data_IF_094669261987
#
_entry.id   IF_094669261987
#
_cell.length_a   1.000
_cell.length_b   1.000
_cell.length_c   1.000
_cell.angle_alpha   90.00
_cell.angle_beta   90.00
_cell.angle_gamma   90.00
#
_symmetry.space_group_name_H-M   'P 1'
#
loop_
_entity.id
_entity.type
_entity.pdbx_description
1 polymer ?
#
# COMPACT_ATOMS: atom_id res chain seq x y z
N UNK A 1 -39.15 23.48 66.11
CA UNK A 1 -37.63 24.08 65.69
C UNK A 1 -36.64 22.88 65.13
N UNK A 2 -36.90 22.88 64.31
CA UNK A 2 -36.32 21.71 63.21
C UNK A 2 -35.35 21.94 62.28
N UNK A 3 -34.27 21.65 62.64
CA UNK A 3 -32.84 22.63 61.61
C UNK A 3 -32.73 21.79 60.46
N UNK A 4 -32.45 22.05 59.37
CA UNK A 4 -32.19 21.49 57.90
C UNK A 4 -30.58 21.18 57.73
N UNK A 5 -29.90 19.72 57.68
CA UNK A 5 -28.47 20.34 56.86
C UNK A 5 -28.65 20.89 55.60
N UNK A 6 -27.62 22.00 55.48
CA UNK A 6 -27.81 22.33 53.85
C UNK A 6 -26.79 21.23 53.23
N UNK A 7 -26.92 20.52 51.97
CA UNK A 7 -26.06 19.40 50.80
C UNK A 7 -25.66 20.52 50.08
N UNK A 8 -24.23 20.93 50.28
CA UNK A 8 -23.13 21.24 49.42
C UNK A 8 -23.12 20.39 48.11
N UNK A 9 -23.33 20.44 46.88
CA UNK A 9 -23.03 20.03 45.60
C UNK A 9 -21.42 20.29 45.26
N UNK A 10 -20.75 19.75 45.51
CA UNK A 10 -19.22 19.76 44.83
C UNK A 10 -19.70 19.47 43.14
N UNK A 11 -19.72 20.32 42.49
CA UNK A 11 -19.54 19.91 41.27
C UNK A 11 -17.87 20.10 40.77
N UNK A 12 -17.36 18.41 40.55
CA UNK A 12 -15.78 18.39 40.46
C UNK A 12 -15.72 18.84 38.55
N UNK A 13 -15.15 19.92 38.41
CA UNK A 13 -14.89 20.65 36.93
C UNK A 13 -13.86 19.28 36.39
N UNK A 14 -14.02 18.52 35.31
CA UNK A 14 -13.13 17.42 35.27
C UNK A 14 -12.89 18.79 33.93
N UNK A 15 -11.59 18.99 33.99
CA UNK A 15 -10.41 19.49 32.83
C UNK A 15 -10.63 18.20 31.76
N UNK A 16 -10.94 18.51 30.70
CA UNK A 16 -10.44 17.60 29.50
C UNK A 16 -9.36 18.47 28.90
N UNK A 17 -7.90 17.89 29.54
CA UNK A 17 -7.02 18.11 28.73
C UNK A 17 -6.81 17.40 26.89
N UNK A 18 -7.49 18.86 25.63
CA UNK A 18 -7.39 18.11 25.22
C UNK A 18 -6.27 18.12 25.03
N UNK A 19 -5.13 17.09 24.75
CA UNK A 19 -3.86 17.20 24.29
C UNK A 19 -4.18 17.66 22.70
N UNK A 20 -3.19 18.69 22.29
CA UNK A 20 -3.30 18.91 20.86
C UNK A 20 -2.85 17.79 19.82
N UNK A 21 -3.78 17.40 19.11
CA UNK A 21 -3.81 16.51 17.86
C UNK A 21 -2.40 17.04 17.26
N UNK A 22 -1.47 16.08 17.15
CA UNK A 22 -0.24 16.88 16.58
C UNK A 22 -0.91 16.47 14.83
N UNK A 23 -1.15 17.16 14.30
CA UNK A 23 -1.40 16.92 13.16
C UNK A 23 -0.24 16.65 12.19
N UNK A 24 -0.83 15.45 11.37
CA UNK A 24 0.49 15.04 10.53
C UNK A 24 0.72 16.32 10.08
N UNK A 25 2.02 16.50 9.74
CA UNK A 25 2.20 17.25 8.70
C UNK A 25 2.28 16.70 7.15
N UNK A 26 1.32 17.69 6.19
CA UNK A 26 1.79 17.25 5.10
C UNK A 26 3.08 16.59 4.85
N UNK A 27 2.95 15.16 4.28
CA UNK A 27 3.79 14.30 3.71
C UNK A 27 4.77 15.09 2.39
N UNK A 28 4.13 15.67 2.04
CA UNK A 28 4.31 16.87 0.69
C UNK A 28 3.59 17.99 0.32
N UNK A 29 3.79 18.80 -0.42
CA UNK A 29 3.06 19.91 -0.95
C UNK A 29 3.95 20.67 -2.03
N UNK A 30 3.36 20.41 -3.12
CA UNK A 30 3.27 21.60 -4.19
C UNK A 30 3.74 22.76 -4.29
N UNK A 31 5.50 23.05 -4.91
CA UNK A 31 6.03 24.30 -4.76
C UNK A 31 6.88 24.35 -5.78
N UNK A 32 5.88 24.99 -6.70
CA UNK A 32 6.46 24.99 -7.99
C UNK A 32 7.74 25.47 -8.79
N UNK A 33 8.39 26.89 -8.16
CA UNK A 33 9.05 27.89 -8.40
C UNK A 33 10.60 27.36 -7.05
N UNK A 34 10.75 26.30 -6.06
CA UNK A 34 11.43 25.72 -5.21
C UNK A 34 12.80 25.26 -5.72
N UNK A 35 12.27 24.26 -7.04
CA UNK A 35 13.87 23.36 -7.37
C UNK A 35 15.06 24.99 -7.95
N UNK A 36 16.14 24.68 -7.27
CA UNK A 36 17.49 25.31 -7.19
C UNK A 36 18.03 25.36 -9.10
N UNK A 37 18.05 24.02 -9.67
CA UNK A 37 18.37 23.81 -11.26
C UNK A 37 17.13 24.55 -12.12
N UNK A 38 15.83 24.54 -11.29
CA UNK A 38 15.10 24.83 -12.76
C UNK A 38 14.97 26.72 -12.73
N UNK A 39 15.31 27.26 -11.29
CA UNK A 39 15.83 28.64 -10.95
C UNK A 39 16.78 28.70 -11.65
N UNK A 40 17.90 28.34 -11.60
CA UNK A 40 18.85 28.61 -12.35
C UNK A 40 18.75 28.65 -14.40
N UNK A 41 18.02 27.36 -14.39
CA UNK A 41 17.60 27.66 -16.07
C UNK A 41 16.54 28.84 -16.45
N UNK A 42 15.57 28.81 -15.50
CA UNK A 42 14.43 30.01 -15.72
C UNK A 42 15.96 31.69 -15.76
N UNK A 43 17.02 31.81 -14.93
CA UNK A 43 17.73 32.72 -14.76
C UNK A 43 18.51 32.90 -16.52
N UNK A 44 18.76 31.35 -16.65
CA UNK A 44 19.88 31.68 -18.29
C UNK A 44 18.58 31.72 -19.26
N UNK A 45 17.58 31.72 -19.29
CA UNK A 45 16.72 31.40 -20.49
C UNK A 45 16.58 33.53 -20.30
N UNK A 46 16.00 33.76 -19.59
CA UNK A 46 16.11 35.31 -19.28
C UNK A 46 17.15 36.37 -19.81
N UNK A 47 18.25 35.86 -19.51
CA UNK A 47 19.76 36.16 -19.51
C UNK A 47 19.85 36.22 -21.46
N UNK A 48 18.87 35.41 -22.01
CA UNK A 48 19.01 35.13 -23.51
C UNK A 48 20.15 34.05 -24.32
N UNK A 49 20.20 32.90 -22.87
CA UNK A 49 21.55 32.04 -23.47
C UNK A 49 20.39 31.08 -24.03
N UNK A 50 20.74 30.78 -25.49
CA UNK A 50 20.02 29.93 -26.17
C UNK A 50 20.37 28.66 -26.32
N UNK A 51 22.03 27.90 -25.66
CA UNK A 51 21.91 27.03 -25.66
C UNK A 51 21.09 26.31 -24.02
N UNK A 52 20.65 27.12 -22.75
CA UNK A 52 20.86 26.63 -22.42
C UNK A 52 19.58 25.40 -21.61
N UNK A 53 18.67 25.53 -22.93
CA UNK A 53 17.87 23.92 -22.66
C UNK A 53 18.73 23.08 -22.72
N UNK A 54 19.57 22.98 -23.41
CA UNK A 54 20.54 22.15 -24.26
C UNK A 54 21.73 21.24 -23.27
N UNK A 55 21.79 22.13 -22.19
CA UNK A 55 22.55 22.00 -21.09
C UNK A 55 22.36 21.33 -19.88
N UNK A 56 21.10 22.25 -19.33
CA UNK A 56 19.79 21.68 -18.95
C UNK A 56 19.63 19.98 -18.97
N UNK A 57 19.59 19.54 -20.17
CA UNK A 57 19.02 18.56 -20.36
C UNK A 57 20.16 17.19 -20.50
N UNK A 58 21.41 18.03 -20.90
CA UNK A 58 22.57 17.21 -20.71
C UNK A 58 23.04 16.86 -19.46
N UNK A 59 23.06 17.92 -18.59
CA UNK A 59 22.71 17.59 -16.87
C UNK A 59 21.74 16.39 -16.22
N UNK A 60 20.50 16.45 -16.75
CA UNK A 60 19.86 15.74 -16.34
C UNK A 60 19.90 14.42 -16.71
N UNK A 61 20.55 13.90 -17.73
CA UNK A 61 20.89 12.61 -18.31
C UNK A 61 22.42 12.14 -17.43
N UNK A 62 22.91 13.16 -16.95
CA UNK A 62 23.81 12.96 -16.01
C UNK A 62 23.47 12.09 -14.74
N UNK A 63 22.42 13.18 -14.06
CA UNK A 63 21.63 12.82 -12.84
C UNK A 63 20.71 11.89 -12.62
N UNK A 64 19.97 12.22 -13.89
CA UNK A 64 18.58 11.42 -13.84
C UNK A 64 17.78 12.08 -13.65
N UNK A 65 16.38 11.85 -13.49
CA UNK A 65 15.06 12.06 -13.04
C UNK A 65 13.87 11.12 -11.84
N UNK A 66 13.52 11.54 -11.23
CA UNK A 66 13.48 13.36 -11.18
C UNK A 66 14.19 14.18 -10.28
N UNK A 67 15.05 15.22 -10.33
CA UNK A 67 15.59 16.05 -9.60
C UNK A 67 15.54 15.96 -8.16
N UNK A 68 16.27 15.41 -7.31
CA UNK A 68 15.90 15.32 -5.73
C UNK A 68 17.04 16.37 -5.26
N UNK A 69 16.44 17.23 -4.30
CA UNK A 69 17.78 18.66 -4.50
C UNK A 69 17.18 18.80 -2.74
N UNK A 70 18.20 19.42 -1.91
CA UNK A 70 18.08 19.48 -0.22
C UNK A 70 17.03 20.84 -0.33
N UNK A 71 15.75 20.79 0.50
CA UNK A 71 15.75 21.91 1.38
C UNK A 71 16.70 22.80 2.17
N UNK A 72 16.52 23.86 1.40
CA UNK A 72 17.39 24.81 2.33
C UNK A 72 17.37 25.03 4.07
N UNK A 73 17.90 24.68 4.99
CA UNK A 73 17.45 24.60 6.45
C UNK A 73 15.98 23.63 7.17
N UNK A 74 16.24 22.74 6.28
CA UNK A 74 15.07 21.77 6.82
C UNK A 74 15.80 20.07 5.79
N UNK A 75 16.80 19.66 6.96
CA UNK A 75 17.21 18.19 6.33
C UNK A 75 16.43 17.34 5.97
N UNK A 76 14.88 17.18 6.80
CA UNK A 76 14.06 16.11 6.71
C UNK A 76 13.04 15.97 5.48
N UNK A 77 13.24 16.74 4.42
CA UNK A 77 12.90 17.20 3.17
C UNK A 77 13.56 17.46 2.07
N UNK A 78 12.89 17.03 1.03
CA UNK A 78 13.76 17.21 -0.75
C UNK A 78 12.39 18.08 -1.48
N UNK A 79 13.24 18.69 -2.02
CA UNK A 79 12.62 19.07 -3.66
C UNK A 79 12.63 17.91 -4.48
N UNK A 80 11.86 17.57 -5.02
CA UNK A 80 11.47 16.37 -5.66
C UNK A 80 10.86 17.08 -6.83
N UNK A 81 11.88 17.24 -7.86
CA UNK A 81 11.18 17.87 -9.72
C UNK A 81 11.04 17.05 -10.43
N UNK A 82 9.99 16.70 -10.56
CA UNK A 82 9.39 15.60 -11.98
C UNK A 82 10.19 16.64 -13.47
N UNK A 83 10.32 16.19 -14.55
CA UNK A 83 10.54 16.33 -15.54
C UNK A 83 9.79 15.53 -16.76
N UNK A 84 10.02 16.42 -17.69
CA UNK A 84 9.13 16.09 -19.01
C UNK A 84 9.56 16.86 -20.50
N UNK A 85 10.22 16.06 -21.16
CA UNK A 85 10.85 16.56 -22.46
C UNK A 85 9.98 16.99 -23.64
N UNK A 86 9.18 18.06 -23.10
CA UNK A 86 8.08 17.99 -24.73
C UNK A 86 8.69 18.57 -25.89
N UNK A 87 8.02 18.60 -26.85
CA UNK A 87 7.88 18.81 -28.34
C UNK A 87 7.12 19.58 -28.63
N UNK A 88 6.83 20.13 -29.96
CA UNK A 88 5.69 20.98 -30.79
C UNK A 88 4.47 20.10 -30.80
N UNK A 89 3.79 19.13 -29.97
CA UNK A 89 2.70 18.39 -30.14
C UNK A 89 2.37 17.97 -28.49
N UNK A 90 3.00 18.63 -27.63
CA UNK A 90 3.17 18.37 -26.15
C UNK A 90 2.46 19.82 -25.49
N UNK A 91 0.89 19.48 -24.91
CA UNK A 91 0.05 20.60 -24.98
C UNK A 91 -0.28 20.48 -23.64
N UNK A 92 0.37 19.57 -22.71
CA UNK A 92 -0.18 19.49 -21.00
C UNK A 92 0.74 18.22 -20.75
N UNK A 93 1.37 18.03 -19.74
CA UNK A 93 1.73 16.67 -19.00
C UNK A 93 1.25 16.67 -17.77
N UNK A 94 0.50 15.82 -16.87
CA UNK A 94 -0.04 15.49 -16.13
C UNK A 94 0.90 14.09 -15.31
N UNK A 95 1.37 13.99 -14.19
CA UNK A 95 1.86 13.56 -13.36
C UNK A 95 0.63 12.79 -12.73
N UNK A 96 0.73 11.31 -12.56
CA UNK A 96 -0.17 10.34 -12.33
C UNK A 96 -0.04 9.16 -11.09
N UNK A 97 -0.68 9.09 -10.00
CA UNK A 97 -0.23 7.89 -9.01
C UNK A 97 1.10 8.73 -7.75
N UNK A 98 1.57 8.32 -7.01
CA UNK A 98 1.94 8.69 -5.93
C UNK A 98 1.57 10.12 -5.33
N UNK A 99 2.57 11.39 -5.65
CA UNK A 99 2.40 12.89 -5.06
C UNK A 99 1.60 13.38 -5.84
N UNK A 100 0.46 12.97 -6.32
CA UNK A 100 -0.44 12.93 -7.42
C UNK A 100 -2.12 12.70 -7.16
N UNK A 101 -2.99 13.11 -6.76
CA UNK A 101 -3.90 12.42 -6.78
C UNK A 101 -4.28 12.09 -8.63
N UNK A 102 -5.01 11.16 -8.99
CA UNK A 102 -5.49 10.79 -9.75
C UNK A 102 -6.42 11.59 -10.82
N UNK A 103 -5.81 12.57 -10.43
CA UNK A 103 -6.32 14.50 -10.94
C UNK A 103 -6.09 15.35 -11.84
N UNK A 104 -6.48 15.97 -12.51
CA UNK A 104 -5.99 17.13 -13.14
C UNK A 104 -5.19 18.30 -12.67
N UNK A 105 -5.18 18.06 -11.43
CA UNK A 105 -5.03 18.94 -10.96
C UNK A 105 -2.89 19.18 -10.75
N UNK A 106 -2.33 17.70 -10.68
CA UNK A 106 -1.00 17.39 -11.01
C UNK A 106 -0.77 17.93 -12.57
N UNK A 107 -0.92 18.73 -13.28
CA UNK A 107 -0.81 19.33 -14.49
C UNK A 107 0.97 19.88 -13.51
N UNK A 108 1.80 19.64 -14.69
CA UNK A 108 3.19 19.78 -14.84
C UNK A 108 3.47 21.38 -15.55
N UNK A 109 4.27 22.53 -15.78
CA UNK A 109 4.01 23.61 -16.16
C UNK A 109 5.07 23.63 -17.06
N UNK A 110 4.59 24.30 -18.25
CA UNK A 110 5.75 24.52 -19.01
C UNK A 110 6.78 25.79 -18.96
N UNK A 111 7.74 25.52 -18.64
CA UNK A 111 9.03 26.73 -18.81
C UNK A 111 8.93 27.55 -20.24
N UNK A 112 8.63 29.08 -20.28
CA UNK A 112 8.64 29.51 -20.94
C UNK A 112 10.40 29.51 -21.81
N UNK A 113 9.41 29.52 -23.53
CA UNK A 113 10.50 29.78 -24.29
C UNK A 113 11.80 28.46 -24.04
N UNK A 114 11.25 27.38 -23.92
CA UNK A 114 11.80 26.27 -23.78
C UNK A 114 11.14 25.10 -23.76
N UNK A 115 11.48 23.55 -24.09
CA UNK A 115 11.09 22.33 -24.44
C UNK A 115 10.73 21.68 -22.90
N UNK A 116 11.22 22.07 -22.05
CA UNK A 116 10.83 21.70 -20.33
C UNK A 116 9.70 22.41 -19.65
N UNK A 117 9.02 20.72 -19.69
CA UNK A 117 8.10 20.68 -18.74
C UNK A 117 8.23 20.49 -17.12
N UNK A 118 7.98 20.94 -15.96
CA UNK A 118 8.64 20.40 -14.52
C UNK A 118 7.30 20.70 -13.78
N UNK A 119 7.38 19.72 -12.71
CA UNK A 119 6.47 19.87 -11.43
C UNK A 119 7.69 19.80 -10.48
N UNK A 120 7.68 20.32 -9.39
CA UNK A 120 8.27 20.22 -8.22
C UNK A 120 7.20 20.10 -7.15
N UNK A 121 7.66 19.54 -5.74
CA UNK A 121 7.08 19.35 -4.63
C UNK A 121 8.02 18.99 -3.38
N UNK A 122 7.44 19.51 -2.43
CA UNK A 122 8.81 19.35 -0.77
C UNK A 122 7.76 18.18 -0.34
N UNK A 123 8.98 17.18 -0.83
CA UNK A 123 8.41 15.49 -0.17
C UNK A 123 9.19 15.34 1.17
N UNK A 124 9.14 14.72 2.24
CA UNK A 124 9.25 14.22 2.99
C UNK A 124 10.87 13.04 2.65
N UNK A 125 11.93 13.09 3.16
CA UNK A 125 12.98 12.62 2.75
C UNK A 125 12.66 10.74 2.56
N UNK A 126 11.95 10.37 4.28
CA UNK A 126 11.62 9.06 4.32
C UNK A 126 10.92 8.45 3.29
N UNK A 127 10.01 8.91 2.36
CA UNK A 127 9.18 8.69 1.20
C UNK A 127 9.91 8.10 0.18
N UNK A 128 9.14 7.01 -0.36
CA UNK A 128 9.26 5.96 -1.65
C UNK A 128 7.68 5.86 -2.01
N UNK A 129 7.47 5.99 -3.55
CA UNK A 129 6.45 5.98 -3.84
C UNK A 129 5.93 5.93 -5.99
N UNK A 130 5.67 5.16 -6.38
CA UNK A 130 5.40 4.83 -7.82
C UNK A 130 4.98 6.02 -8.59
N UNK A 131 5.22 6.49 -9.68
CA UNK A 131 4.35 7.78 -10.69
C UNK A 131 4.43 7.34 -12.06
N UNK A 132 3.61 8.05 -13.01
CA UNK A 132 3.27 7.92 -14.53
C UNK A 132 3.22 9.55 -14.60
N UNK A 133 3.26 9.30 -16.17
CA UNK A 133 3.34 10.87 -16.88
C UNK A 133 2.04 10.32 -17.50
N UNK A 134 1.20 11.27 -18.21
CA UNK A 134 -0.16 11.45 -19.36
C UNK A 134 0.18 12.85 -20.15
N UNK A 135 1.15 12.80 -21.19
CA UNK A 135 1.04 13.69 -22.28
C UNK A 135 0.20 13.72 -22.84
N UNK A 136 -0.08 14.79 -22.95
CA UNK A 136 -1.88 15.48 -23.70
C UNK A 136 -2.42 15.15 -23.01
N UNK A 137 -2.72 14.67 -21.34
CA UNK A 137 -3.89 14.32 -20.81
C UNK A 137 -4.94 14.81 -21.41
N UNK A 138 -6.13 13.86 -21.23
CA UNK A 138 -7.59 14.58 -21.49
C UNK A 138 -8.22 15.06 -20.58
N UNK A 139 -7.86 15.44 -19.48
CA UNK A 139 -7.90 16.32 -18.22
C UNK A 139 -9.15 15.92 -17.39
N UNK A 140 -9.47 14.49 -17.88
CA UNK A 140 -11.04 13.79 -17.04
C UNK A 140 -10.45 13.60 -15.43
N UNK A 141 -11.12 13.40 -14.67
CA UNK A 141 -10.78 12.87 -13.86
C UNK A 141 -10.82 11.52 -13.90
N UNK A 142 -10.59 10.49 -13.11
CA UNK A 142 -10.72 9.12 -12.98
C UNK A 142 -12.04 9.01 -12.26
N UNK A 143 -12.28 9.44 -10.99
CA UNK A 143 -13.60 9.27 -10.48
C UNK A 143 -14.94 9.26 -11.62
N UNK A 144 -14.52 10.40 -12.94
CA UNK A 144 -15.87 10.37 -13.05
C UNK A 144 -16.09 9.41 -14.56
N UNK A 145 -14.79 8.51 -14.63
CA UNK A 145 -14.86 7.70 -16.02
C UNK A 145 -15.64 5.95 -15.46
N UNK A 146 -16.82 6.07 -16.35
CA UNK A 146 -17.21 4.71 -16.39
C UNK A 146 -17.65 3.67 -16.95
N UNK A 147 -17.35 2.44 -16.47
CA UNK A 147 -17.14 1.28 -17.25
C UNK A 147 -15.42 1.14 -17.77
N UNK A 148 -15.47 -0.59 -17.92
CA UNK A 148 -14.25 -0.91 -17.90
C UNK A 148 -13.33 -1.09 -19.40
N UNK A 149 -13.51 -0.47 -20.54
CA UNK A 149 -13.40 -0.27 -21.56
C UNK A 149 -12.84 1.29 -21.40
N UNK A 150 -13.29 2.16 -20.89
CA UNK A 150 -12.98 3.93 -20.53
C UNK A 150 -12.01 3.55 -20.08
N UNK A 151 -12.16 3.20 -18.82
CA UNK A 151 -10.91 2.69 -17.80
C UNK A 151 -9.49 2.43 -18.35
N UNK A 152 -10.03 1.31 -19.47
CA UNK A 152 -8.65 0.98 -20.04
C UNK A 152 -7.85 2.01 -20.86
N UNK A 153 -8.52 2.06 -21.77
CA UNK A 153 -8.41 3.26 -22.25
C UNK A 153 -7.44 4.84 -21.49
N UNK A 154 -7.89 5.03 -20.53
CA UNK A 154 -7.88 5.91 -19.70
C UNK A 154 -5.89 5.52 -19.28
N UNK A 155 -5.69 4.56 -18.82
CA UNK A 155 -4.96 3.75 -18.36
C UNK A 155 -4.22 3.67 -19.82
N UNK A 156 -4.24 3.08 -20.32
CA UNK A 156 -3.63 3.11 -21.81
C UNK A 156 -2.24 4.14 -22.12
N UNK A 157 -2.78 5.69 -21.51
CA UNK A 157 -2.24 6.68 -21.84
C UNK A 157 -0.97 6.64 -20.38
N UNK A 158 -0.98 6.22 -19.92
CA UNK A 158 0.04 6.34 -18.83
C UNK A 158 1.41 6.16 -19.50
N UNK A 159 2.36 6.77 -19.16
CA UNK A 159 4.15 6.50 -19.49
C UNK A 159 4.68 6.52 -18.31
N UNK A 160 5.72 5.46 -18.07
CA UNK A 160 7.21 5.72 -17.55
C UNK A 160 7.86 6.46 -17.86
N UNK A 161 8.61 7.22 -17.09
CA UNK A 161 9.35 8.41 -17.23
C UNK A 161 10.60 8.10 -17.88
N UNK A 162 11.04 8.51 -18.92
CA UNK A 162 11.90 8.02 -20.12
C UNK A 162 13.40 8.85 -19.57
N UNK A 163 13.31 9.33 -18.21
CA UNK A 163 14.18 9.67 -17.70
C UNK A 163 14.45 9.48 -16.02
N UNK A 164 14.14 8.47 -15.45
CA UNK A 164 14.21 7.75 -14.69
C UNK A 164 14.14 5.83 -15.28
N UNK A 165 15.42 5.61 -14.95
CA UNK A 165 15.70 4.06 -15.04
C UNK A 165 15.21 3.42 -14.28
N UNK A 166 14.56 3.88 -12.79
CA UNK A 166 14.02 2.99 -12.01
C UNK A 166 12.64 2.60 -12.07
N UNK A 167 12.32 1.40 -12.34
CA UNK A 167 11.21 0.30 -12.67
C UNK A 167 10.66 -0.58 -11.50
N UNK A 168 9.20 -0.33 -11.30
CA UNK A 168 8.61 -1.17 -10.40
C UNK A 168 7.40 -1.91 -11.02
N UNK A 169 7.23 -3.05 -10.97
CA UNK A 169 5.57 -3.83 -11.51
C UNK A 169 4.49 -2.83 -10.87
N UNK A 170 3.28 -2.23 -11.78
CA UNK A 170 1.88 -1.64 -11.88
C UNK A 170 1.28 -2.09 -10.27
N UNK A 171 0.66 -1.43 -9.70
CA UNK A 171 -0.78 -1.80 -9.34
C UNK A 171 -1.80 -1.74 -10.08
N UNK A 172 -1.51 -1.40 -11.21
CA UNK A 172 -2.81 -1.51 -11.92
C UNK A 172 -2.34 -2.82 -12.84
N UNK A 173 -2.62 -4.07 -12.50
CA UNK A 173 -1.75 -5.13 -13.20
C UNK A 173 -2.91 -5.64 -14.00
N UNK A 174 -4.26 -5.39 -13.97
CA UNK A 174 -5.19 -5.37 -15.01
C UNK A 174 -4.71 -4.89 -16.09
N UNK A 175 -3.56 -4.35 -16.03
CA UNK A 175 -3.63 -3.17 -17.00
C UNK A 175 -2.37 -3.61 -18.07
N UNK A 176 -1.03 -4.63 -17.05
CA UNK A 176 0.52 -4.56 -17.30
C UNK A 176 1.14 -3.77 -17.41
N UNK A 177 2.52 -4.00 -16.73
CA UNK A 177 3.40 -3.08 -16.94
C UNK A 177 4.21 -2.52 -16.04
N UNK A 178 5.03 -1.47 -16.49
CA UNK A 178 5.92 -1.50 -15.11
C UNK A 178 5.36 0.19 -15.08
N UNK A 179 5.93 1.00 -13.53
CA UNK A 179 5.88 1.93 -13.50
C UNK A 179 7.45 2.77 -12.72
N UNK A 180 7.39 4.09 -13.41
CA UNK A 180 8.77 5.07 -12.54
C UNK A 180 8.37 4.86 -10.89
N UNK A 181 9.45 4.72 -10.08
CA UNK A 181 9.21 5.33 -8.92
C UNK A 181 10.72 5.60 -8.59
N UNK A 182 10.22 6.53 -7.39
CA UNK A 182 11.52 7.47 -6.68
C UNK A 182 11.27 6.83 -5.29
N UNK A 183 12.12 6.95 -4.62
CA UNK A 183 12.92 6.82 -3.21
C UNK A 183 13.72 7.61 -2.72
N UNK A 184 13.43 8.14 -1.76
CA UNK A 184 14.11 9.16 -1.62
C UNK A 184 15.26 8.92 -0.10
N UNK A 185 16.26 9.68 0.06
CA UNK A 185 17.36 9.33 0.89
C UNK A 185 17.07 8.19 2.13
N UNK A 186 16.11 8.96 2.78
CA UNK A 186 15.84 7.99 4.05
C UNK A 186 14.58 7.10 4.16
N UNK A 187 14.34 6.83 2.62
CA UNK A 187 13.11 5.71 2.67
C UNK A 187 13.55 4.30 3.02
N UNK A 188 12.58 3.74 4.12
CA UNK A 188 12.93 2.72 4.39
C UNK A 188 13.06 1.14 3.83
N UNK A 189 14.98 0.60 3.82
CA UNK A 189 15.22 0.09 2.49
C UNK A 189 14.13 -1.21 2.47
N UNK A 190 14.23 -1.68 1.12
CA UNK A 190 13.24 -3.23 0.90
C UNK A 190 13.80 -3.85 0.85
N UNK A 191 13.52 -5.00 1.34
CA UNK A 191 14.32 -6.44 1.83
C UNK A 191 14.56 -6.86 -0.01
N UNK A 192 12.99 -6.68 -0.49
CA UNK A 192 13.78 -7.41 -1.74
C UNK A 192 14.74 -7.26 -2.96
N UNK A 193 15.49 -5.71 -2.73
CA UNK A 193 15.83 -5.35 -3.50
C UNK A 193 17.27 -5.94 -3.54
N UNK A 194 17.32 -6.61 -2.43
CA UNK A 194 18.48 -7.22 -1.92
C UNK A 194 18.99 -8.14 -3.16
N UNK A 195 20.22 -8.72 -3.11
CA UNK A 195 20.68 -9.93 -4.29
C UNK A 195 20.45 -11.02 -3.30
N UNK A 196 19.40 -11.44 -3.85
CA UNK A 196 18.48 -13.14 -3.11
C UNK A 196 19.74 -14.16 -3.66
N UNK A 197 20.48 -14.19 -4.38
CA UNK A 197 21.43 -15.13 -5.45
C UNK A 197 21.85 -15.73 -4.05
N UNK A 198 22.50 -16.09 -3.05
CA UNK A 198 22.99 -15.96 -2.22
C UNK A 198 22.18 -16.91 -0.91
N UNK A 199 20.46 -17.42 -1.10
CA UNK A 199 19.82 -17.54 -0.24
C UNK A 199 19.63 -18.97 -0.99
N UNK A 200 18.99 -20.23 -0.20
CA UNK A 200 18.42 -21.17 -1.13
C UNK A 200 16.68 -20.52 -0.82
N UNK A 201 16.40 -20.93 -2.33
CA UNK A 201 15.20 -20.09 -2.50
C UNK A 201 14.02 -21.53 -2.73
N UNK A 202 13.03 -21.37 -1.65
CA UNK A 202 11.51 -22.04 -2.07
C UNK A 202 11.16 -22.31 -3.55
N UNK A 203 10.18 -22.54 -3.76
CA UNK A 203 9.19 -23.06 -4.62
C UNK A 203 7.98 -22.48 -4.78
N UNK A 204 7.28 -22.19 -5.87
CA UNK A 204 6.13 -21.84 -6.61
C UNK A 204 6.07 -22.61 -7.24
N UNK A 205 4.42 -23.00 -7.25
CA UNK A 205 3.65 -23.94 -7.69
C UNK A 205 2.26 -23.43 -7.90
N UNK A 206 1.55 -23.44 -9.55
CA UNK A 206 0.55 -23.36 -9.43
C UNK A 206 -0.11 -24.28 -9.80
N UNK A 207 -1.06 -23.98 -8.93
CA UNK A 207 -2.38 -25.25 -9.03
C UNK A 207 -3.73 -24.92 -9.22
N UNK A 208 -4.63 -25.46 -8.74
CA UNK A 208 -6.24 -25.43 -8.37
C UNK A 208 -6.84 -26.03 -7.22
N UNK A 209 -8.26 -25.66 -6.92
CA UNK A 209 -9.32 -25.86 -5.89
C UNK A 209 -10.38 -25.89 -6.47
N UNK A 210 -11.22 -27.16 -6.61
CA UNK A 210 -12.60 -26.83 -6.95
C UNK A 210 -12.89 -26.69 -5.35
N UNK A 211 -14.57 -25.32 -5.81
CA UNK A 211 -14.52 -24.60 -4.41
C UNK A 211 -16.48 -25.36 -4.39
N UNK A 212 -16.81 -25.76 -3.27
CA UNK A 212 -18.27 -26.29 -3.27
C UNK A 212 -18.88 -24.96 -3.11
N UNK A 213 -18.63 -23.90 -2.24
CA UNK A 213 -18.87 -22.81 -1.56
C UNK A 213 -18.92 -21.72 -2.60
N UNK A 214 -18.11 -21.25 -3.18
CA UNK A 214 -18.18 -20.45 -4.02
C UNK A 214 -18.61 -21.25 -5.58
N UNK A 215 -18.59 -22.51 -6.19
CA UNK A 215 -19.18 -23.11 -7.19
C UNK A 215 -18.25 -23.01 -8.39
N UNK A 216 -17.08 -23.09 -8.20
CA UNK A 216 -16.04 -22.83 -9.21
C UNK A 216 -14.19 -23.03 -8.54
N UNK A 217 -13.76 -23.40 -9.72
CA UNK A 217 -12.49 -23.46 -9.84
C UNK A 217 -11.77 -22.11 -9.19
N UNK A 218 -10.92 -21.91 -7.99
CA UNK A 218 -9.54 -21.08 -8.03
C UNK A 218 -8.12 -21.57 -8.29
N UNK A 219 -7.96 -20.84 -9.11
CA UNK A 219 -6.51 -20.87 -9.36
C UNK A 219 -5.73 -20.40 -7.67
N UNK A 220 -4.65 -20.71 -7.53
CA UNK A 220 -3.91 -20.75 -6.33
C UNK A 220 -2.29 -21.03 -6.98
N UNK A 221 -1.11 -19.87 -6.53
CA UNK A 221 -0.31 -20.08 -6.37
C UNK A 221 0.09 -20.60 -4.61
N UNK A 222 1.33 -22.09 -4.78
CA UNK A 222 1.36 -21.95 -3.37
C UNK A 222 3.24 -22.29 -3.55
N UNK A 223 3.75 -21.30 -2.31
CA UNK A 223 5.12 -21.14 -1.87
C UNK A 223 5.41 -22.21 -1.10
N UNK A 224 6.66 -23.02 -1.23
CA UNK A 224 7.07 -23.93 0.07
C UNK A 224 8.34 -23.74 -0.02
N UNK A 225 8.53 -23.88 1.64
CA UNK A 225 10.21 -23.08 1.60
C UNK A 225 10.93 -24.23 1.32
N UNK A 226 12.56 -23.41 1.04
CA UNK A 226 13.62 -24.16 0.99
C UNK A 226 13.68 -25.36 1.68
N UNK A 227 14.09 -26.81 1.46
CA UNK A 227 14.51 -27.98 2.16
C UNK A 227 12.80 -28.39 2.67
N UNK A 228 11.46 -27.92 2.02
CA UNK A 228 10.37 -28.38 2.49
C UNK A 228 10.29 -29.98 1.84
N UNK A 229 10.16 -30.72 2.60
CA UNK A 229 9.28 -32.10 2.47
C UNK A 229 7.98 -32.63 2.77
N UNK A 230 7.38 -32.15 3.46
CA UNK A 230 5.87 -32.06 4.50
C UNK A 230 5.43 -33.62 5.10
N UNK A 231 6.72 -33.92 5.85
CA UNK A 231 7.03 -34.66 6.63
C UNK A 231 6.82 -34.46 8.29
N UNK A 232 7.79 -33.20 8.50
CA UNK A 232 8.06 -32.78 9.67
C UNK A 232 7.29 -32.42 10.46
N UNK A 233 7.43 -31.42 11.18
CA UNK A 233 6.73 -30.25 12.15
C UNK A 233 5.65 -29.79 10.84
N UNK A 234 4.60 -29.43 11.10
CA UNK A 234 3.42 -28.54 10.37
C UNK A 234 3.96 -27.22 10.46
N UNK A 235 4.27 -27.06 9.10
CA UNK A 235 4.32 -25.28 8.64
C UNK A 235 3.28 -24.47 9.44
N UNK A 236 3.79 -23.27 10.03
CA UNK A 236 2.65 -22.00 9.99
C UNK A 236 2.15 -21.84 7.72
N UNK A 237 0.81 -21.48 8.38
CA UNK A 237 0.64 -21.41 6.52
C UNK A 237 -0.06 -19.62 6.60
N UNK A 238 0.54 -18.85 5.53
CA UNK A 238 0.04 -17.74 4.95
C UNK A 238 -0.74 -17.76 4.16
N UNK A 239 -2.09 -17.27 3.80
CA UNK A 239 -3.13 -16.78 3.23
C UNK A 239 -3.03 -15.62 2.78
N UNK A 240 -2.75 -15.51 1.14
CA UNK A 240 -2.47 -13.87 0.88
C UNK A 240 -3.68 -13.79 -0.39
N UNK A 241 -3.82 -12.79 -0.68
CA UNK A 241 -4.69 -12.22 -1.80
C UNK A 241 -3.80 -11.65 -2.91
N UNK A 242 -4.34 -11.62 -4.33
CA UNK A 242 -3.95 -10.96 -5.16
C UNK A 242 -2.65 -11.79 -5.33
N UNK A 243 -2.88 -12.87 -5.64
CA UNK A 243 -1.93 -14.01 -5.95
C UNK A 243 -1.17 -13.71 -7.07
N UNK A 244 -1.73 -12.56 -7.85
CA UNK A 244 -1.23 -12.89 -9.60
C UNK A 244 -0.17 -11.72 -9.50
N UNK A 245 -0.52 -10.79 -8.45
CA UNK A 245 0.86 -9.67 -8.26
C UNK A 245 1.58 -9.86 -7.21
N UNK A 246 1.08 -10.83 -6.23
CA UNK A 246 2.30 -10.86 -4.77
C UNK A 246 3.16 -11.84 -5.18
N UNK A 247 3.19 -12.99 -6.26
CA UNK A 247 4.19 -14.07 -6.69
C UNK A 247 5.27 -13.29 -6.65
N UNK A 248 5.17 -12.15 -7.43
CA UNK A 248 6.91 -11.54 -8.08
C UNK A 248 7.40 -11.17 -7.08
N UNK A 249 6.88 -10.58 -5.76
CA UNK A 249 7.43 -10.17 -4.54
C UNK A 249 7.24 -10.85 -3.49
N UNK A 250 6.78 -11.61 -2.44
CA UNK A 250 6.89 -11.87 -1.35
C UNK A 250 7.00 -13.51 -1.51
N UNK A 251 7.45 -14.15 -2.55
CA UNK A 251 8.28 -15.33 -2.21
C UNK A 251 10.24 -14.86 -2.03
N UNK A 252 9.99 -14.50 -2.54
CA UNK A 252 11.89 -13.49 -2.30
C UNK A 252 12.05 -12.92 -1.16
N UNK A 253 10.87 -12.30 -0.72
CA UNK A 253 11.11 -11.95 0.65
C UNK A 253 10.70 -12.59 1.72
N UNK A 254 9.96 -13.77 1.34
CA UNK A 254 10.12 -15.03 2.35
C UNK A 254 11.31 -15.88 2.35
N UNK A 255 11.93 -15.99 1.48
CA UNK A 255 13.49 -16.77 1.19
C UNK A 255 14.40 -16.11 1.99
N UNK A 256 14.06 -14.43 1.87
CA UNK A 256 15.17 -13.84 2.58
C UNK A 256 15.05 -13.95 4.49
N UNK A 257 13.62 -13.81 4.90
CA UNK A 257 13.61 -13.42 6.15
C UNK A 257 13.97 -15.00 6.61
N UNK A 258 13.34 -15.97 5.83
CA UNK A 258 13.15 -17.44 6.61
C UNK A 258 15.14 -18.02 6.58
N UNK A 259 15.94 -17.79 5.85
CA UNK A 259 17.38 -18.14 5.85
C UNK A 259 18.08 -16.49 7.07
N UNK A 260 17.54 -15.25 6.63
CA UNK A 260 18.37 -14.63 8.02
C UNK A 260 17.54 -15.25 9.72
N UNK A 261 16.66 -15.91 9.24
CA UNK A 261 16.13 -16.58 10.95
C UNK A 261 15.37 -15.34 11.78
N UNK A 262 14.16 -14.42 10.45
CA UNK A 262 13.49 -13.96 11.09
C UNK A 262 12.03 -13.81 11.74
N UNK A 263 11.68 -15.12 10.15
CA UNK A 263 10.49 -15.49 10.26
C UNK A 263 10.62 -17.25 10.69
N UNK A 264 10.05 -18.14 11.06
CA UNK A 264 9.98 -19.75 10.35
C UNK A 264 9.70 -20.30 9.47
N UNK A 265 10.29 -21.31 8.75
CA UNK A 265 10.05 -21.59 7.20
C UNK A 265 7.99 -21.50 7.54
N UNK A 266 7.83 -21.34 6.29
CA UNK A 266 6.36 -21.63 5.97
C UNK A 266 5.88 -21.74 4.97
N UNK A 267 4.71 -22.25 4.57
CA UNK A 267 3.99 -22.90 3.45
C UNK A 267 3.02 -21.26 3.57
N UNK A 268 3.20 -20.65 1.71
CA UNK A 268 1.93 -19.34 1.61
C UNK A 268 1.05 -20.07 0.05
N UNK A 269 -0.44 -19.90 0.56
CA UNK A 269 -1.18 -20.29 0.04
C UNK A 269 -2.01 -18.93 -1.24
N UNK A 270 -1.77 -18.75 -2.35
CA UNK A 270 -2.21 -17.54 -2.83
C UNK A 270 -3.17 -17.58 -3.45
N UNK A 271 -4.35 -16.71 -3.41
CA UNK A 271 -5.43 -16.67 -4.41
C UNK A 271 -5.29 -15.96 -5.34
N UNK A 272 -6.42 -16.44 -6.65
CA UNK A 272 -6.18 -15.95 -7.96
C UNK A 272 -7.46 -14.34 -7.87
N UNK A 273 -7.36 -13.20 -8.09
CA UNK A 273 -8.15 -12.36 -7.95
C UNK A 273 -7.65 -11.56 -8.87
N UNK A 274 -7.40 -12.43 -10.26
CA UNK A 274 -6.86 -11.37 -11.42
C UNK A 274 -7.79 -10.99 -12.34
N UNK A 275 -9.22 -11.52 -12.02
CA UNK A 275 -10.35 -10.82 -12.92
C UNK A 275 -10.77 -9.63 -11.96
N UNK A 276 -10.84 -8.31 -12.38
CA UNK A 276 -11.63 -7.19 -11.35
C UNK A 276 -12.79 -7.78 -10.98
N UNK A 277 -13.96 -8.25 -11.94
CA UNK A 277 -15.26 -8.61 -11.51
C UNK A 277 -15.34 -9.30 -10.51
N UNK A 278 -14.61 -10.85 -10.27
CA UNK A 278 -14.13 -11.52 -9.04
C UNK A 278 -13.96 -11.03 -7.70
N UNK A 279 -12.69 -10.23 -8.48
CA UNK A 279 -11.92 -9.24 -7.13
C UNK A 279 -12.55 -8.26 -6.43
N UNK A 280 -13.62 -7.90 -7.16
CA UNK A 280 -14.39 -6.78 -6.38
C UNK A 280 -16.31 -7.56 -5.95
N UNK A 281 -16.19 -8.83 -6.42
CA UNK A 281 -17.24 -9.86 -5.40
C UNK A 281 -16.92 -10.42 -4.27
N UNK A 282 -15.69 -11.14 -4.61
CA UNK A 282 -14.89 -11.84 -3.63
C UNK A 282 -14.56 -11.11 -2.15
N UNK A 283 -13.51 -10.30 -1.97
CA UNK A 283 -12.77 -9.70 -1.30
C UNK A 283 -13.71 -8.52 -0.44
N UNK A 284 -14.43 -7.33 -0.58
CA UNK A 284 -15.41 -6.86 0.26
C UNK A 284 -16.09 -7.58 1.64
N UNK A 285 -15.69 -7.89 1.86
CA UNK A 285 -16.51 -8.80 3.30
C UNK A 285 -17.82 -9.92 2.75
N UNK A 286 -17.24 -10.26 1.62
CA UNK A 286 -18.25 -11.49 0.70
C UNK A 286 -17.81 -12.99 2.33
N UNK A 287 -19.37 -13.34 3.11
CA UNK A 287 -19.30 -13.93 3.77
C UNK A 287 -18.74 -15.80 3.09
N UNK A 288 -19.76 -15.81 1.81
CA UNK A 288 -18.62 -16.83 0.87
C UNK A 288 -17.55 -17.24 0.80
N UNK A 289 -16.69 -16.32 0.21
CA UNK A 289 -15.62 -16.12 0.09
C UNK A 289 -14.64 -16.51 1.58
N UNK A 290 -15.52 -16.35 2.89
CA UNK A 290 -14.36 -16.22 3.85
C UNK A 290 -15.01 -17.30 4.43
N UNK A 291 -15.98 -18.17 4.23
CA UNK A 291 -16.02 -19.44 4.01
C UNK A 291 -15.34 -20.38 3.46
N UNK A 292 -15.42 -20.12 2.15
CA UNK A 292 -14.27 -20.97 1.25
C UNK A 292 -12.74 -20.74 2.31
N UNK A 293 -12.24 -19.62 1.85
CA UNK A 293 -10.65 -19.69 3.02
C UNK A 293 -10.66 -20.59 4.17
N UNK A 294 -11.74 -20.60 5.18
CA UNK A 294 -11.35 -21.73 6.22
C UNK A 294 -12.08 -22.79 6.29
N UNK A 295 -13.10 -23.19 5.13
CA UNK A 295 -13.43 -24.29 5.40
C UNK A 295 -13.18 -25.46 4.52
N UNK A 296 -12.17 -24.75 3.59
CA UNK A 296 -12.45 -25.44 2.02
C UNK A 296 -10.56 -25.32 1.72
N UNK A 297 -9.93 -23.63 1.92
CA UNK A 297 -8.08 -23.86 1.40
C UNK A 297 -7.72 -24.32 2.34
N UNK A 298 -8.31 -23.71 3.56
CA UNK A 298 -7.13 -24.06 4.80
C UNK A 298 -6.95 -25.59 5.17
N UNK A 299 -8.09 -26.63 5.33
CA UNK A 299 -8.48 -27.84 5.34
C UNK A 299 -7.37 -28.48 3.98
N UNK A 300 -7.50 -27.86 2.68
CA UNK A 300 -6.91 -28.55 1.63
C UNK A 300 -5.30 -28.10 1.67
N UNK A 301 -5.12 -27.01 2.28
CA UNK A 301 -3.38 -26.73 2.47
C UNK A 301 -3.01 -27.39 3.67
N UNK A 302 -3.86 -27.96 4.37
CA UNK A 302 -3.58 -28.83 5.35
C UNK A 302 -3.12 -30.39 5.04
N UNK A 303 -3.87 -30.59 4.45
CA UNK A 303 -3.62 -32.29 3.79
C UNK A 303 -2.64 -32.25 2.87
N UNK A 304 -2.96 -31.15 2.08
CA UNK A 304 -1.83 -31.41 0.75
C UNK A 304 -0.52 -30.89 1.21
N UNK A 305 -0.14 -29.76 2.34
CA UNK A 305 1.03 -28.96 2.39
C UNK A 305 1.42 -29.23 3.41
N UNK A 306 1.06 -30.32 4.43
CA UNK A 306 1.20 -30.42 6.44
C UNK A 306 1.12 -28.81 6.39
N UNK A 307 0.48 -27.85 6.60
CA UNK A 307 0.16 -26.50 7.39
C UNK A 307 -0.57 -26.91 8.18
N UNK A 308 -0.54 -26.37 9.40
CA UNK A 308 -0.68 -25.88 10.49
C UNK A 308 -2.25 -26.28 11.11
N UNK A 309 -2.20 -26.84 11.92
CA UNK A 309 -3.93 -26.50 12.91
C UNK A 309 -3.89 -25.59 13.69
N UNK A 310 -2.93 -24.94 14.37
CA UNK A 310 -2.67 -24.03 15.27
C UNK A 310 -3.12 -22.29 14.24
N UNK A 311 -4.17 -22.13 15.06
CA UNK A 311 -4.53 -20.72 14.03
C UNK A 311 -3.93 -19.62 15.24
N UNK A 312 -3.05 -19.43 15.69
CA UNK A 312 -1.95 -18.36 16.04
C UNK A 312 -0.46 -18.65 15.11
N UNK A 313 -0.74 -20.20 14.13
CA UNK A 313 0.41 -19.87 12.95
C UNK A 313 -0.12 -19.77 11.99
N UNK A 314 -1.52 -19.32 11.94
CA UNK A 314 -1.90 -19.22 10.34
C UNK A 314 -2.50 -17.92 10.74
N UNK A 315 -1.95 -17.28 9.14
CA UNK A 315 -2.17 -15.73 8.99
C UNK A 315 -2.64 -15.73 7.51
N UNK A 316 -3.96 -14.36 7.74
CA UNK A 316 -4.64 -14.02 6.67
C UNK A 316 -4.01 -12.86 5.92
N UNK A 317 -3.65 -12.66 4.66
CA UNK A 317 -3.33 -11.21 4.70
C UNK A 317 -3.58 -10.59 3.13
N UNK A 318 -3.36 -9.14 3.39
CA UNK A 318 -4.37 -8.58 2.09
C UNK A 318 -3.84 -6.88 1.91
N UNK A 319 -3.99 -6.62 1.14
CA UNK A 319 -3.35 -5.29 0.81
C UNK A 319 -5.22 -4.54 -0.02
N UNK A 320 -5.23 -3.51 0.57
CA UNK A 320 -6.87 -3.18 -0.32
C UNK A 320 -7.92 -3.00 0.30
N UNK A 321 -9.07 -3.97 -0.64
CA UNK A 321 -9.78 -5.32 -0.56
C UNK A 321 -9.31 -5.91 0.22
N UNK A 322 -8.04 -6.31 -0.25
CA UNK A 322 -7.34 -7.69 0.42
C UNK A 322 -7.16 -7.21 1.62
N UNK A 323 -7.11 -6.01 2.00
CA UNK A 323 -6.66 -5.96 3.69
C UNK A 323 -8.06 -5.89 3.93
N UNK A 324 -8.72 -5.32 3.73
CA UNK A 324 -10.60 -5.19 4.21
C UNK A 324 -10.70 -6.75 4.60
N UNK A 325 -10.92 -7.81 3.54
CA UNK A 325 -10.91 -9.27 3.45
C UNK A 325 -10.51 -9.83 4.37
N UNK A 326 -9.15 -9.55 4.98
CA UNK A 326 -8.08 -9.89 5.90
C UNK A 326 -8.66 -9.85 7.25
N UNK A 327 -9.20 -8.46 7.56
CA UNK A 327 -10.18 -8.19 8.67
C UNK A 327 -11.16 -8.91 8.89
N UNK A 328 -12.04 -9.22 7.76
CA UNK A 328 -13.24 -9.85 7.86
C UNK A 328 -13.78 -10.81 7.81
N UNK A 329 -12.07 -11.91 7.19
CA UNK A 329 -11.68 -13.19 7.15
C UNK A 329 -11.52 -13.66 8.42
N UNK A 330 -10.84 -12.58 9.29
CA UNK A 330 -10.15 -12.97 11.18
C UNK A 330 -11.14 -12.37 11.99
N UNK A 331 -12.29 -11.74 11.33
CA UNK A 331 -13.67 -11.56 12.17
C UNK A 331 -14.62 -12.83 12.49
N UNK A 332 -14.61 -13.38 11.30
CA UNK A 332 -15.47 -14.65 10.81
C UNK A 332 -15.08 -16.07 11.62
N UNK A 333 -14.18 -16.35 11.33
CA UNK A 333 -13.14 -17.88 11.26
C UNK A 333 -12.33 -17.52 12.17
N UNK A 334 -11.86 -16.60 13.39
CA UNK A 334 -11.06 -16.30 14.03
C UNK A 334 -10.98 -17.96 14.88
N UNK A 335 -11.48 -18.90 14.75
CA UNK A 335 -10.73 -20.51 15.08
C UNK A 335 -9.22 -21.15 13.94
N UNK A 336 -9.98 -20.39 13.19
CA UNK A 336 -8.58 -20.81 11.65
C UNK A 336 -7.42 -19.35 11.55
N UNK A 337 -7.93 -18.36 11.58
CA UNK A 337 -7.15 -17.24 11.22
C UNK A 337 -6.91 -16.69 12.75
N UNK A 338 -6.00 -16.70 13.41
CA UNK A 338 -4.84 -15.96 14.82
C UNK A 338 -4.49 -15.11 14.23
N UNK A 339 -3.82 -14.32 13.15
CA UNK A 339 -3.18 -13.66 12.44
C UNK A 339 -3.90 -12.88 11.53
N UNK A 340 -3.91 -11.45 11.29
CA UNK A 340 -4.32 -10.82 10.54
C UNK A 340 -3.28 -9.77 9.92
N UNK A 341 -2.95 -9.84 8.68
CA UNK A 341 -1.86 -8.84 8.56
C UNK A 341 -2.59 -7.58 7.24
N UNK A 342 -3.07 -6.53 7.35
CA UNK A 342 -3.75 -5.87 6.83
C UNK A 342 -2.86 -4.16 5.96
N UNK A 343 -3.39 -4.16 4.90
CA UNK A 343 -1.69 -3.32 4.04
C UNK A 343 -3.20 -2.24 3.25
N UNK A 344 -3.07 -1.00 3.98
CA UNK A 344 -4.02 0.59 3.62
C UNK A 344 -5.71 -0.95 2.95
N UNK A 345 -5.58 -0.99 3.64
CA UNK A 345 -7.42 -1.40 3.94
C UNK A 345 -8.26 -0.74 3.46
N UNK A 346 -8.97 -1.43 2.62
CA UNK A 346 -10.16 -0.86 2.09
C UNK A 346 -11.44 -0.22 3.04
N UNK A 347 -11.09 -0.13 4.62
CA UNK A 347 -12.12 0.25 5.75
C UNK A 347 -13.37 1.42 5.50
N UNK A 348 -13.18 2.21 4.28
CA UNK A 348 -13.97 3.50 3.93
C UNK A 348 -15.49 2.50 3.50
N UNK A 349 -15.18 1.14 2.85
CA UNK A 349 -16.46 0.37 2.12
C UNK A 349 -17.36 0.24 2.86
N UNK A 350 -18.25 0.00 2.49
CA UNK A 350 -19.75 -0.40 2.71
C UNK A 350 -20.74 -1.62 1.47
N UNK A 351 -21.71 -2.09 2.41
CA UNK A 351 -22.38 -2.83 1.35
C UNK A 351 -23.60 -1.42 0.73
N UNK A 352 -24.30 -1.91 -0.69
CA UNK A 352 -24.77 -0.97 -1.13
C UNK A 352 -26.15 -0.66 -0.46
N UNK A 353 -26.09 -1.53 0.60
CA UNK A 353 -27.70 -1.33 1.60
C UNK A 353 -27.65 -0.18 2.69
N UNK A 354 -26.16 -0.30 2.85
CA UNK A 354 -25.64 0.62 4.02
C UNK A 354 -25.68 1.81 3.49
N UNK A 355 -26.45 2.83 4.57
CA UNK A 355 -26.11 4.51 4.28
C UNK A 355 -24.72 5.40 4.04
N UNK A 356 -24.01 4.51 5.44
CA UNK A 356 -22.71 5.17 5.87
C UNK A 356 -21.13 4.37 5.96
N UNK A 357 -20.04 4.98 5.15
CA UNK A 357 -19.02 4.06 4.40
C UNK A 357 -18.57 3.48 6.13
N UNK A 358 -17.50 2.95 5.93
CA UNK A 358 -16.60 2.23 7.19
C UNK A 358 -17.74 0.25 7.86
N UNK A 359 -18.19 -0.01 7.04
CA UNK A 359 -18.77 -1.07 7.82
C UNK A 359 -18.33 -2.09 8.50
N UNK A 360 -17.17 -2.38 7.95
CA UNK A 360 -16.68 -3.40 8.79
C UNK A 360 -15.77 -2.33 10.26
N UNK A 361 -15.22 -1.59 10.22
CA UNK A 361 -14.74 -0.62 11.45
C UNK A 361 -16.22 -0.64 12.78
N UNK A 362 -17.34 -0.72 11.86
CA UNK A 362 -18.35 -0.64 13.13
C UNK A 362 -18.89 -2.42 13.51
N UNK A 363 -18.72 -3.11 12.69
CA UNK A 363 -18.87 -4.65 12.55
C UNK A 363 -17.75 -4.89 13.44
N UNK A 364 -16.40 -4.63 13.84
CA UNK A 364 -15.21 -4.90 15.10
C UNK A 364 -15.42 -4.32 16.08
N UNK A 365 -16.21 -2.89 16.05
CA UNK A 365 -16.25 -2.41 17.43
C UNK A 365 -17.39 -3.05 18.02
N UNK A 366 -18.63 -3.58 17.44
CA UNK A 366 -19.50 -4.64 18.10
C UNK A 366 -19.32 -5.85 18.15
N UNK A 367 -18.36 -6.55 17.76
CA UNK A 367 -18.09 -7.53 18.13
C UNK A 367 -17.14 -7.94 19.57
N UNK A 368 -17.37 -9.09 20.04
CA UNK A 368 -16.49 -9.32 21.26
C UNK A 368 -15.03 -9.38 21.10
N UNK A 369 -14.07 -9.83 21.51
CA UNK A 369 -12.61 -9.52 21.72
C UNK A 369 -12.01 -11.06 21.32
N UNK A 370 -12.23 -11.41 20.14
CA UNK A 370 -11.41 -12.37 19.66
C UNK A 370 -10.07 -12.54 19.77
N UNK A 371 -9.62 -14.12 19.77
CA UNK A 371 -8.15 -14.46 20.23
C UNK A 371 -7.14 -14.24 19.35
N UNK A 372 -7.35 -13.24 18.10
CA UNK A 372 -6.88 -12.01 17.42
C UNK A 372 -5.49 -11.23 17.55
N UNK A 373 -4.51 -11.27 16.98
CA UNK A 373 -3.66 -10.39 16.53
C UNK A 373 -3.27 -9.71 15.03
N UNK A 374 -3.01 -8.41 15.10
CA UNK A 374 -3.02 -7.73 13.78
C UNK A 374 -1.74 -6.97 13.43
N UNK A 375 -1.52 -6.74 12.53
CA UNK A 375 -0.53 -6.01 11.60
C UNK A 375 -1.54 -5.15 10.70
N UNK A 376 -1.52 -4.15 10.92
CA UNK A 376 -1.71 -2.93 9.68
C UNK A 376 -0.46 -1.35 9.96
N UNK A 377 -1.01 -1.09 8.52
CA UNK A 377 -0.33 -0.42 7.83
C UNK A 377 -1.03 0.59 7.08
N UNK A 378 -0.79 1.89 6.50
CA UNK A 378 -1.45 3.09 5.71
C UNK A 378 -0.59 3.95 5.11
N UNK A 379 -0.71 4.09 3.91
CA UNK A 379 0.30 4.66 3.22
C UNK A 379 -0.15 6.82 3.90
N UNK A 380 0.46 7.35 4.04
CA UNK A 380 0.58 8.87 4.43
C UNK A 380 0.27 9.83 3.15
N UNK A 381 0.40 8.97 1.71
CA UNK A 381 -0.05 9.97 0.32
C UNK A 381 -1.06 9.18 -0.53
N UNK A 382 -1.85 8.55 0.50
CA UNK A 382 -3.43 7.98 0.21
C UNK A 382 -4.39 9.03 0.13
N UNK A 383 -5.42 8.87 0.14
CA UNK A 383 -6.51 10.11 -0.22
C UNK A 383 -6.83 9.99 1.58
N UNK A 384 -6.62 11.28 2.19
CA UNK A 384 -6.64 11.15 3.58
C UNK A 384 -8.10 11.20 3.73
N UNK A 385 -9.71 11.52 3.16
CA UNK A 385 -10.75 11.38 3.41
C UNK A 385 -11.32 10.69 3.63
N UNK A 386 -10.80 9.34 3.11
CA UNK A 386 -11.55 8.05 3.40
C UNK A 386 -10.60 6.97 3.10
N UNK A 387 -9.85 6.81 2.41
CA UNK A 387 -8.36 5.84 3.11
C UNK A 387 -7.73 5.72 4.49
N UNK A 388 -7.18 6.97 4.98
CA UNK A 388 -6.19 7.62 5.91
C UNK A 388 -7.27 7.12 7.18
N UNK A 389 -7.94 7.94 7.08
CA UNK A 389 -8.84 8.06 8.38
C UNK A 389 -10.24 7.05 8.29
N UNK A 390 -10.23 5.81 7.83
CA UNK A 390 -11.10 4.85 7.90
C UNK A 390 -9.94 3.92 8.80
N UNK A 391 -8.44 4.06 7.93
CA UNK A 391 -7.51 2.92 8.83
C UNK A 391 -6.82 3.93 9.94
N UNK A 392 -7.46 4.87 10.25
CA UNK A 392 -6.97 5.36 12.05
C UNK A 392 -7.98 4.69 12.43
N UNK A 393 -9.22 4.59 12.55
CA UNK A 393 -10.38 4.68 13.05
C UNK A 393 -10.57 3.06 13.34
N UNK A 394 -9.68 1.99 12.58
CA UNK A 394 -9.59 0.67 12.64
C UNK A 394 -8.99 0.70 13.89
N UNK A 395 -7.40 1.06 13.36
CA UNK A 395 -6.51 1.07 14.68
C UNK A 395 -6.90 1.13 15.53
N UNK A 396 -7.85 2.40 16.01
CA UNK A 396 -8.06 2.96 17.24
C UNK A 396 -9.28 2.08 18.08
N UNK A 397 -10.07 1.28 17.25
CA UNK A 397 -10.98 0.04 17.75
C UNK A 397 -10.12 -1.41 18.05
N UNK A 398 -9.09 -1.13 17.33
CA UNK A 398 -8.29 -2.14 17.58
C UNK A 398 -7.63 -2.43 18.65
N UNK A 399 -7.10 -1.16 19.30
CA UNK A 399 -6.12 -0.61 20.31
C UNK A 399 -7.14 -0.11 21.87
N UNK A 400 -8.26 0.06 21.16
CA UNK A 400 -9.25 0.58 22.36
C UNK A 400 -10.15 -1.08 22.79
N UNK A 401 -9.77 -1.95 22.01
CA UNK A 401 -10.45 -3.81 22.26
C UNK A 401 -9.32 -4.44 22.65
N UNK A 402 -8.08 -3.87 22.84
CA UNK A 402 -6.46 -4.29 23.43
C UNK A 402 -6.12 -5.60 22.83
N UNK A 403 -6.53 -5.10 21.17
CA UNK A 403 -5.96 -6.50 20.86
C UNK A 403 -4.18 -5.88 20.14
N UNK A 404 -3.35 -7.60 20.68
CA UNK A 404 -2.35 -7.01 20.09
C UNK A 404 -1.88 -6.61 18.71
N UNK A 405 -1.25 -5.36 18.39
CA UNK A 405 -1.58 -4.70 16.92
C UNK A 405 0.08 -3.86 17.19
N UNK A 406 0.19 -4.20 15.66
CA UNK A 406 1.84 -3.66 15.20
C UNK A 406 0.84 -2.66 14.16
N UNK A 407 1.36 -1.28 14.06
CA UNK A 407 0.89 -0.45 13.36
C UNK A 407 1.94 0.49 12.84
N UNK A 408 2.11 0.66 11.84
CA UNK A 408 3.10 1.58 10.83
C UNK A 408 2.08 2.21 9.79
N UNK A 409 2.53 3.63 9.89
CA UNK A 409 2.45 4.85 8.76
C UNK A 409 3.52 4.75 7.72
N UNK A 410 3.80 4.56 6.54
CA UNK A 410 4.61 4.87 5.79
C UNK A 410 4.43 6.23 4.68
N UNK A 411 5.22 7.14 4.61
CA UNK A 411 5.18 7.71 3.32
C UNK A 411 5.63 7.41 1.78
N UNK A 412 4.48 6.72 1.37
CA UNK A 412 4.01 6.42 0.16
C UNK A 412 2.53 6.13 -0.24
N UNK A 413 2.40 5.91 -1.70
CA UNK A 413 0.98 5.87 -1.88
C UNK A 413 0.74 4.21 -1.62
N UNK A 414 -1.01 4.18 -2.44
CA UNK A 414 -1.60 3.08 -2.30
C UNK A 414 -1.01 2.04 -3.33
N UNK A 415 0.49 1.22 -2.92
CA UNK A 415 0.88 0.37 -4.04
C UNK A 415 1.45 -0.75 -3.43
N UNK A 416 1.42 -1.47 -4.37
CA UNK A 416 3.02 -3.25 -4.35
C UNK A 416 4.06 -2.66 -3.92
N UNK A 417 4.88 -1.80 -4.74
CA UNK A 417 5.75 -1.65 -3.89
C UNK A 417 6.03 -1.05 -2.45
N UNK A 418 5.00 -0.50 -1.85
CA UNK A 418 5.37 -0.10 -0.29
C UNK A 418 4.48 -1.01 0.27
N UNK A 419 3.72 -1.93 -0.27
CA UNK A 419 3.00 -3.95 1.16
C UNK A 419 4.27 -4.31 0.67
N UNK A 420 4.69 -4.55 -0.16
CA UNK A 420 5.75 -5.46 -0.02
C UNK A 420 6.80 -5.47 1.04
N UNK A 421 6.83 -3.94 1.92
CA UNK A 421 7.96 -3.62 3.16
C UNK A 421 6.61 -3.37 3.96
N UNK A 422 5.52 -3.37 3.79
CA UNK A 422 4.49 -3.84 4.69
C UNK A 422 4.45 -5.39 4.84
N UNK A 423 4.30 -6.39 4.24
CA UNK A 423 4.39 -8.00 4.45
C UNK A 423 5.87 -8.27 4.84
N UNK A 424 6.75 -7.78 5.13
CA UNK A 424 8.13 -7.94 5.89
C UNK A 424 7.74 -7.61 6.99
N UNK A 425 7.61 -6.52 7.46
CA UNK A 425 7.51 -6.25 8.96
C UNK A 425 5.89 -7.02 9.48
N UNK A 426 5.04 -6.90 8.83
CA UNK A 426 4.01 -7.58 9.62
C UNK A 426 4.15 -9.48 9.73
N UNK A 427 4.97 -9.88 9.20
CA UNK A 427 5.38 -11.46 9.09
C UNK A 427 6.57 -11.81 10.29
N UNK A 428 7.61 -10.77 10.09
CA UNK A 428 8.34 -10.48 11.39
C UNK A 428 7.52 -10.05 13.11
N UNK A 429 7.14 -9.21 12.73
CA UNK A 429 5.88 -9.18 14.03
C UNK A 429 5.03 -10.13 14.56
N UNK A 430 4.80 -10.62 13.58
CA UNK A 430 3.52 -12.01 13.80
C UNK A 430 4.23 -13.03 14.74
N UNK A 431 5.23 -13.63 13.65
CA UNK A 431 6.24 -14.63 13.91
C UNK A 431 7.17 -14.30 15.48
N UNK A 432 6.75 -13.33 16.22
CA UNK A 432 7.27 -13.10 17.32
C UNK A 432 5.91 -13.43 18.94
N UNK A 433 6.15 -14.91 19.68
CA UNK A 433 5.18 -14.75 20.06
C UNK A 433 5.32 -13.61 21.10
N UNK A 434 3.89 -13.26 21.58
CA UNK A 434 3.77 -12.15 22.73
C UNK A 434 4.69 -13.05 23.91
N UNK A 435 5.18 -11.81 24.52
CA UNK A 435 5.98 -12.65 26.23
C UNK A 435 4.70 -12.71 26.91
N UNK A 436 4.73 -13.92 27.54
CA UNK A 436 3.68 -14.38 28.29
C UNK A 436 3.59 -13.66 29.71
#
# INVERSE_FOLDING_TARGET
MLIRPSCSLLVALLLVMTAPICGAQASFAATPDASPRIAALQKDLAAGKQNAPTRFWAQVKEIGAPLIEPVPGDPHFSFVTFLWHGDATTRNVVIFDGVADYDAKDRMLRLTDSDVWYKTYKIRNDARFAYYFSPNDPLTSVNDIKGDDAMKARLAMLQTDPLNPRRCPTTFGAYGGEASFVELPDAPKIIWDQNSAAFAHGKVQVTSIQSTTLKREKKLWVYTPAGFDGKHKPYPLLVLFDGDRNVMWIPKILDILIAENKIPPLVMVMTDESVRAMRTEELPCNPAFADFLAKELVPWAREKYHATNDPAQTIVAGSSYGGLASVFAGLRHSETFGNVITLSGSFFWKPDNEKEGQWLVKQMEASPKLPLRFYQEVGLMEGYSFQIAANEHMRDVLRAKGYPLGYFEFNGGHSFLNWAGGMERGLIFLSKRPAS
#
